data_IF_766068190900
#
_entry.id   IF_766068190900
#
_cell.length_a   1.000
_cell.length_b   1.000
_cell.length_c   1.000
_cell.angle_alpha   90.00
_cell.angle_beta   90.00
_cell.angle_gamma   90.00
#
_symmetry.space_group_name_H-M   'P 1'
#
loop_
_entity.id
_entity.type
_entity.pdbx_description
1 polymer ?
#
# COMPACT_ATOMS: atom_id res chain seq x y z
N UNK A 1 -42.84 41.17 1.51
CA UNK A 1 -42.26 39.78 1.25
C UNK A 1 -41.94 39.76 -0.60
N UNK A 2 -40.86 40.46 -0.98
CA UNK A 2 -40.44 40.10 -2.72
C UNK A 2 -40.75 38.60 -2.81
N UNK A 3 -41.35 37.72 -3.57
CA UNK A 3 -41.30 36.47 -4.06
C UNK A 3 -40.28 36.57 -5.05
N UNK A 4 -39.06 36.49 -5.50
CA UNK A 4 -37.71 35.74 -5.99
C UNK A 4 -38.37 34.70 -7.51
N UNK A 5 -38.40 35.26 -8.47
CA UNK A 5 -38.99 34.64 -9.20
C UNK A 5 -37.88 33.20 -9.55
N UNK A 6 -38.72 31.90 -10.14
CA UNK A 6 -37.71 30.98 -10.48
C UNK A 6 -36.56 31.30 -11.29
N UNK A 7 -36.39 32.27 -11.83
CA UNK A 7 -35.33 32.31 -13.02
C UNK A 7 -34.49 33.53 -12.24
N UNK A 8 -34.70 34.55 -11.13
CA UNK A 8 -33.40 34.89 -10.35
C UNK A 8 -32.80 34.36 -9.46
N UNK A 9 -33.27 32.69 -8.98
CA UNK A 9 -32.82 31.81 -8.55
C UNK A 9 -32.21 31.26 -9.37
N UNK A 10 -32.53 30.35 -10.26
CA UNK A 10 -31.31 29.86 -11.47
C UNK A 10 -30.31 30.95 -11.94
N UNK A 11 -30.47 31.89 -11.99
CA UNK A 11 -29.26 32.73 -12.35
C UNK A 11 -28.30 33.09 -11.47
N UNK A 12 -29.04 32.78 -10.31
CA UNK A 12 -27.97 33.30 -8.72
C UNK A 12 -27.13 31.54 -8.30
N UNK A 13 -27.97 30.49 -8.87
CA UNK A 13 -27.56 29.16 -8.84
C UNK A 13 -26.23 29.10 -9.77
N UNK A 14 -26.63 29.81 -10.95
CA UNK A 14 -25.59 29.52 -12.26
C UNK A 14 -24.53 30.26 -11.78
N UNK A 15 -24.35 31.66 -11.24
CA UNK A 15 -23.37 32.18 -11.10
C UNK A 15 -22.45 31.78 -9.74
N UNK A 16 -23.27 30.65 -8.81
CA UNK A 16 -22.56 30.13 -7.44
C UNK A 16 -21.92 29.40 -8.17
N UNK A 17 -22.24 28.40 -8.96
CA UNK A 17 -21.43 27.32 -9.46
C UNK A 17 -20.05 27.20 -10.38
N UNK A 18 -20.42 28.74 -11.69
CA UNK A 18 -19.33 29.12 -12.11
C UNK A 18 -18.42 29.69 -11.40
N UNK A 19 -18.02 30.07 -10.27
CA UNK A 19 -17.48 30.73 -9.23
C UNK A 19 -16.76 29.12 -8.71
N UNK A 20 -17.27 28.36 -7.84
CA UNK A 20 -16.97 27.21 -7.66
C UNK A 20 -15.95 26.38 -8.71
N UNK A 21 -16.61 26.29 -9.94
CA UNK A 21 -15.43 25.97 -10.73
C UNK A 21 -14.19 26.85 -10.70
N UNK A 22 -14.45 28.19 -10.85
CA UNK A 22 -12.95 28.74 -11.05
C UNK A 22 -12.09 28.58 -10.14
N UNK A 23 -12.55 28.33 -8.89
CA UNK A 23 -12.07 27.89 -7.57
C UNK A 23 -11.07 26.49 -7.40
N UNK A 24 -11.78 25.63 -7.73
CA UNK A 24 -11.58 23.99 -8.13
C UNK A 24 -10.40 24.38 -9.42
N UNK A 25 -10.60 24.67 -10.70
CA UNK A 25 -9.39 24.98 -11.12
C UNK A 25 -8.49 25.71 -11.01
N UNK A 26 -8.29 26.98 -10.32
CA UNK A 26 -7.25 27.18 -9.82
C UNK A 26 -6.95 26.21 -8.87
N UNK A 27 -7.11 25.52 -8.13
CA UNK A 27 -6.49 24.63 -6.82
C UNK A 27 -5.77 23.61 -7.60
N UNK A 28 -6.66 23.28 -8.76
CA UNK A 28 -5.87 21.80 -9.47
C UNK A 28 -4.82 22.21 -10.04
N UNK A 29 -4.46 23.80 -10.66
CA UNK A 29 -3.02 24.47 -11.62
C UNK A 29 -2.03 24.29 -10.53
N UNK A 30 -2.56 25.37 -9.33
CA UNK A 30 -1.68 25.12 -8.06
C UNK A 30 -0.96 23.50 -7.72
N UNK A 31 -2.18 23.08 -7.56
CA UNK A 31 -1.32 21.34 -7.26
C UNK A 31 -0.83 20.96 -8.33
N UNK A 32 -0.66 20.93 -9.81
CA UNK A 32 0.26 20.79 -10.99
C UNK A 32 1.19 21.28 -11.04
N UNK A 33 1.12 22.53 -10.21
CA UNK A 33 2.52 23.18 -9.94
C UNK A 33 3.44 23.46 -9.17
N UNK A 34 2.80 22.52 -7.71
CA UNK A 34 3.19 22.09 -7.01
C UNK A 34 4.18 20.33 -7.24
N UNK A 35 2.87 19.75 -7.99
CA UNK A 35 3.58 18.41 -8.65
C UNK A 35 5.23 18.45 -9.67
N UNK A 36 5.41 19.37 -10.59
CA UNK A 36 5.88 19.89 -11.01
C UNK A 36 6.94 20.52 -10.57
N UNK A 37 7.10 21.28 -9.18
CA UNK A 37 8.10 21.91 -9.05
C UNK A 37 8.84 20.47 -7.86
N UNK A 38 8.04 19.46 -7.33
CA UNK A 38 8.48 18.39 -5.81
C UNK A 38 9.22 17.21 -7.09
N UNK A 39 8.80 17.12 -8.58
CA UNK A 39 9.70 16.37 -9.35
C UNK A 39 10.60 17.21 -9.87
N UNK A 40 10.91 18.19 -10.33
CA UNK A 40 12.08 18.67 -10.35
C UNK A 40 13.26 18.48 -9.35
N UNK A 41 12.52 18.67 -7.80
CA UNK A 41 13.29 18.80 -6.79
C UNK A 41 14.12 17.28 -6.25
N UNK A 42 13.06 16.12 -6.90
CA UNK A 42 13.50 14.49 -6.67
C UNK A 42 14.78 14.76 -8.03
N UNK A 43 14.38 14.97 -9.27
CA UNK A 43 15.30 14.75 -10.13
C UNK A 43 16.80 15.68 -9.75
N UNK A 44 16.85 16.94 -9.67
CA UNK A 44 17.61 17.34 -8.88
C UNK A 44 18.28 16.32 -7.53
N UNK A 45 17.61 15.99 -6.56
CA UNK A 45 18.37 14.95 -5.90
C UNK A 45 18.88 13.87 -6.17
N UNK A 46 18.37 12.92 -7.15
CA UNK A 46 18.97 12.07 -7.55
C UNK A 46 19.85 12.28 -8.86
N UNK A 47 20.19 13.75 -9.04
CA UNK A 47 21.22 13.94 -9.85
C UNK A 47 22.22 13.77 -9.32
N UNK A 48 22.27 14.64 -7.99
CA UNK A 48 23.03 14.81 -7.16
C UNK A 48 23.85 13.50 -6.42
N UNK A 49 22.73 12.81 -6.30
CA UNK A 49 23.37 10.92 -5.29
C UNK A 49 22.73 10.48 -6.60
N UNK A 50 23.97 10.35 -7.65
CA UNK A 50 24.01 9.10 -8.18
C UNK A 50 23.90 8.00 -7.94
N UNK A 51 22.49 7.21 -7.40
CA UNK A 51 22.86 5.80 -7.40
C UNK A 51 23.58 5.03 -7.67
N UNK A 52 24.44 4.22 -6.79
CA UNK A 52 26.15 3.54 -7.09
C UNK A 52 24.84 2.11 -7.50
N UNK A 53 25.06 1.32 -8.94
CA UNK A 53 24.09 0.39 -9.00
C UNK A 53 24.67 -0.79 -7.75
N UNK A 54 23.19 -0.56 -7.22
CA UNK A 54 22.92 -1.61 -6.23
C UNK A 54 23.01 -2.65 -6.48
N UNK A 55 24.15 -3.75 -5.83
CA UNK A 55 24.12 -5.28 -6.17
C UNK A 55 22.52 -5.32 -5.08
N UNK A 56 21.66 -6.17 -6.10
CA UNK A 56 20.47 -6.65 -4.98
C UNK A 56 20.55 -8.00 -4.25
N UNK A 57 21.46 -7.42 -3.08
CA UNK A 57 20.91 -8.73 -1.79
C UNK A 57 19.62 -7.97 -1.16
N UNK A 58 18.99 -7.06 -1.12
CA UNK A 58 17.83 -6.32 -0.75
C UNK A 58 16.38 -7.50 -0.55
N UNK A 59 15.78 -8.12 -1.98
CA UNK A 59 14.54 -8.30 -2.08
C UNK A 59 14.10 -9.46 -0.88
N UNK A 60 14.92 -9.75 -0.32
CA UNK A 60 15.05 -10.63 1.15
C UNK A 60 14.03 -10.10 2.29
N UNK A 61 14.45 -8.81 2.27
CA UNK A 61 13.58 -8.24 3.23
C UNK A 61 12.35 -7.57 3.07
N UNK A 62 12.01 -7.25 1.71
CA UNK A 62 10.61 -6.83 1.61
C UNK A 62 9.60 -8.41 0.85
N UNK A 63 10.15 -9.99 0.78
CA UNK A 63 9.70 -10.96 0.49
C UNK A 63 8.55 -11.38 1.30
N UNK A 64 7.23 -10.75 0.74
CA UNK A 64 5.79 -11.53 1.94
C UNK A 64 5.73 -12.83 2.00
N UNK A 65 5.52 -13.06 3.10
CA UNK A 65 5.53 -14.27 4.20
C UNK A 65 3.67 -14.69 4.46
N UNK A 66 2.96 -15.77 4.01
CA UNK A 66 1.94 -16.03 4.77
C UNK A 66 1.58 -17.04 5.32
N UNK A 67 1.28 -16.83 6.62
CA UNK A 67 1.29 -17.96 7.77
C UNK A 67 -0.07 -18.13 7.53
N UNK A 68 -0.76 -19.50 7.72
CA UNK A 68 -1.84 -20.46 7.83
C UNK A 68 -1.89 -20.86 9.34
N UNK A 69 -3.18 -21.06 9.62
CA UNK A 69 -3.69 -21.73 10.95
C UNK A 69 -4.58 -22.89 10.60
N UNK A 70 -4.07 -24.05 10.82
CA UNK A 70 -4.91 -25.35 10.39
C UNK A 70 -5.73 -25.19 11.65
N UNK A 71 -5.86 -24.76 12.61
CA UNK A 71 -6.97 -24.62 14.17
C UNK A 71 -5.93 -25.01 15.13
N UNK A 72 -4.45 -24.81 14.86
CA UNK A 72 -3.53 -24.60 16.40
C UNK A 72 -2.91 -23.78 16.68
N UNK A 73 -3.06 -22.31 16.01
CA UNK A 73 -2.80 -20.98 16.12
C UNK A 73 -1.63 -20.89 15.11
N UNK A 74 -0.77 -19.89 14.95
CA UNK A 74 0.12 -19.40 13.96
C UNK A 74 1.20 -19.98 14.39
N UNK A 75 1.92 -20.92 13.60
CA UNK A 75 3.55 -21.37 14.06
C UNK A 75 4.44 -20.76 12.98
N UNK A 76 5.91 -20.53 12.86
CA UNK A 76 6.70 -20.25 12.37
C UNK A 76 7.26 -21.95 11.19
N UNK A 77 6.37 -22.90 11.44
CA UNK A 77 6.38 -23.35 10.53
C UNK A 77 5.47 -24.24 9.31
N UNK A 78 4.37 -22.95 10.15
CA UNK A 78 3.16 -22.84 8.94
C UNK A 78 2.78 -21.70 8.35
N UNK A 79 4.17 -21.42 7.31
CA UNK A 79 4.00 -19.95 6.37
C UNK A 79 4.59 -20.91 4.97
N UNK A 80 4.25 -20.14 4.33
CA UNK A 80 4.34 -19.98 2.72
C UNK A 80 4.86 -18.98 2.30
N UNK A 81 6.21 -19.25 1.51
CA UNK A 81 6.88 -18.40 0.82
C UNK A 81 5.69 -18.41 -0.86
N UNK A 82 5.72 -17.23 -0.82
CA UNK A 82 5.78 -16.83 -2.48
C UNK A 82 7.11 -17.48 -3.09
N UNK A 83 6.80 -18.23 -4.18
CA UNK A 83 7.74 -18.61 -5.24
C UNK A 83 7.95 -18.28 -6.48
N UNK A 84 7.17 -17.35 -6.76
CA UNK A 84 7.45 -15.62 -7.34
C UNK A 84 7.11 -14.69 -7.01
N UNK A 85 7.86 -13.69 -6.78
CA UNK A 85 7.24 -12.63 -6.15
C UNK A 85 7.87 -11.33 -6.70
N UNK A 86 7.42 -10.50 -6.92
CA UNK A 86 8.38 -9.26 -7.77
C UNK A 86 8.17 -8.10 -6.73
N UNK A 87 9.08 -7.50 -6.39
CA UNK A 87 9.29 -5.93 -6.42
C UNK A 87 9.32 -5.17 -6.92
N UNK A 88 9.16 -4.12 -7.40
CA UNK A 88 9.39 -2.82 -8.17
C UNK A 88 9.46 -1.62 -7.42
N UNK A 89 11.64 -1.50 -6.88
CA UNK A 89 11.73 -0.71 -6.03
C UNK A 89 11.37 0.81 -7.08
N UNK A 90 11.39 1.67 -7.98
CA UNK A 90 10.29 2.30 -8.56
C UNK A 90 9.01 3.15 -7.85
N UNK A 91 8.08 2.10 -8.05
CA UNK A 91 6.76 2.67 -7.16
C UNK A 91 6.14 1.53 -6.26
N UNK A 92 7.34 0.98 -5.55
CA UNK A 92 7.13 0.07 -4.44
C UNK A 92 6.26 -1.14 -4.64
N UNK A 93 5.70 -1.27 -5.81
CA UNK A 93 4.46 -2.76 -5.96
C UNK A 93 5.31 -3.57 -5.97
N UNK A 94 4.69 -4.40 -4.78
CA UNK A 94 5.01 -5.78 -4.42
C UNK A 94 3.62 -6.94 -5.93
N UNK A 95 4.07 -7.85 -6.03
CA UNK A 95 3.08 -8.95 -6.53
C UNK A 95 3.54 -10.16 -6.39
N UNK A 96 2.35 -11.10 -5.26
CA UNK A 96 2.90 -12.10 -4.74
C UNK A 96 1.88 -13.26 -5.50
N UNK A 97 2.28 -14.30 -5.37
CA UNK A 97 1.15 -15.76 -5.65
C UNK A 97 1.67 -16.49 -4.42
N UNK A 98 0.79 -16.95 -3.30
CA UNK A 98 0.61 -18.30 -2.39
C UNK A 98 -0.35 -19.40 -2.79
N UNK A 99 0.65 -20.92 -2.79
CA UNK A 99 -0.77 -21.68 -2.62
C UNK A 99 -0.70 -22.21 -1.44
N UNK A 100 -1.88 -22.72 -0.72
CA UNK A 100 -2.01 -23.32 0.41
C UNK A 100 -1.70 -24.77 0.48
N UNK A 101 -0.64 -25.29 1.62
CA UNK A 101 -0.34 -26.76 1.56
C UNK A 101 -1.77 -27.28 1.77
N UNK A 102 -2.44 -26.98 3.04
CA UNK A 102 -3.57 -27.17 3.89
C UNK A 102 -4.73 -26.72 4.02
N UNK A 103 -6.11 -27.09 4.80
CA UNK A 103 -6.82 -26.40 4.89
C UNK A 103 -6.57 -25.02 5.88
N UNK A 104 -6.57 -23.63 5.41
CA UNK A 104 -6.50 -23.01 7.02
C UNK A 104 -7.89 -22.49 7.77
N UNK A 105 -7.82 -21.89 8.63
CA UNK A 105 -9.13 -21.10 9.34
C UNK A 105 -8.70 -19.58 9.44
N UNK A 106 -7.74 -19.49 9.65
CA UNK A 106 -7.13 -18.03 9.76
C UNK A 106 -5.66 -17.79 8.73
N UNK A 107 -5.55 -16.62 7.80
CA UNK A 107 -4.49 -16.73 7.40
C UNK A 107 -3.96 -14.86 7.67
N UNK A 108 -2.73 -14.99 8.08
CA UNK A 108 -1.89 -13.75 8.30
C UNK A 108 -0.66 -13.32 7.31
N UNK A 109 -0.83 -12.66 6.94
CA UNK A 109 0.04 -11.59 5.59
C UNK A 109 1.38 -10.93 6.00
N UNK A 110 2.38 -11.25 6.28
CA UNK A 110 3.67 -10.41 6.64
C UNK A 110 4.30 -9.84 5.55
N UNK A 111 3.94 -8.61 5.20
CA UNK A 111 4.18 -8.49 3.89
C UNK A 111 5.95 -8.03 3.56
N UNK A 112 6.62 -7.88 4.41
CA UNK A 112 8.13 -7.35 4.63
C UNK A 112 8.87 -7.41 6.39
N UNK A 113 10.01 -7.40 6.54
CA UNK A 113 10.83 -7.45 7.76
C UNK A 113 11.19 -5.81 8.19
N UNK A 114 10.48 -5.11 7.62
CA UNK A 114 11.10 -3.27 7.85
C UNK A 114 9.97 -2.35 8.48
N UNK A 115 10.04 -1.58 9.11
CA UNK A 115 8.87 -0.41 9.05
C UNK A 115 8.72 0.14 7.70
N UNK A 116 7.28 0.79 7.78
CA UNK A 116 6.74 0.60 5.95
C UNK A 116 5.47 1.35 6.13
N UNK A 117 5.60 1.79 5.14
CA UNK A 117 4.02 2.20 5.03
C UNK A 117 3.34 1.44 3.55
N UNK A 118 2.75 0.90 3.91
CA UNK A 118 1.86 0.05 2.72
C UNK A 118 0.23 0.57 2.82
N UNK A 119 0.07 0.69 1.36
CA UNK A 119 -0.69 1.08 0.50
C UNK A 119 -1.37 0.03 -0.39
N UNK A 120 -2.62 0.43 -1.05
CA UNK A 120 -3.31 0.20 -2.11
C UNK A 120 -3.37 -1.61 -2.40
N UNK A 121 -3.74 -2.11 -1.41
CA UNK A 121 -4.17 -3.81 -1.16
C UNK A 121 -5.16 -4.17 -2.39
N UNK A 122 -4.39 -5.01 -3.05
CA UNK A 122 -5.51 -6.18 -3.92
C UNK A 122 -5.39 -7.38 -3.66
N UNK A 123 -6.02 -8.20 -3.58
CA UNK A 123 -6.48 -9.67 -3.58
C UNK A 123 -6.96 -10.34 -4.82
N UNK A 124 -6.41 -11.11 -5.15
CA UNK A 124 -7.35 -12.37 -5.81
C UNK A 124 -8.61 -12.47 -6.18
N UNK A 125 -9.14 -12.42 -5.07
CA UNK A 125 -10.27 -12.86 -4.55
C UNK A 125 -10.57 -11.60 -3.47
N UNK A 126 -12.11 -11.06 -4.39
CA UNK A 126 -12.44 -9.81 -3.67
C UNK A 126 -13.14 -9.98 -2.24
N UNK A 127 -13.35 -11.18 -2.20
CA UNK A 127 -14.18 -11.20 -0.80
C UNK A 127 -12.85 -10.92 1.02
N UNK A 128 -12.06 -11.15 -0.10
CA UNK A 128 -10.54 -11.44 1.31
C UNK A 128 -10.19 -9.87 1.75
N UNK A 129 -10.91 -9.97 3.03
CA UNK A 129 -10.28 -8.36 3.39
C UNK A 129 -9.10 -8.26 4.19
N UNK A 130 -8.29 -7.40 4.21
CA UNK A 130 -6.83 -7.34 5.17
C UNK A 130 -7.47 -6.33 6.32
N UNK A 131 -6.73 -6.91 8.02
CA UNK A 131 -6.64 -5.89 9.01
C UNK A 131 -5.71 -5.94 9.17
N UNK A 132 -4.77 -4.76 9.82
CA UNK A 132 -3.33 -4.74 10.09
C UNK A 132 -3.77 -4.84 11.77
N UNK A 133 -2.79 -6.06 12.44
CA UNK A 133 -2.70 -6.36 13.66
C UNK A 133 -2.38 -5.03 14.20
N UNK A 134 -1.29 -4.14 13.92
CA UNK A 134 -0.39 -3.33 14.96
C UNK A 134 0.10 -2.43 14.15
N UNK A 135 -0.58 -1.60 12.60
CA UNK A 135 -0.28 -0.30 12.03
C UNK A 135 -1.22 0.73 12.29
N UNK A 136 -0.49 1.84 12.18
CA UNK A 136 -1.50 2.81 12.44
C UNK A 136 -2.42 3.26 10.82
N UNK A 137 -3.47 3.39 11.22
CA UNK A 137 -4.18 3.67 9.85
C UNK A 137 -3.96 5.36 9.30
N UNK A 138 -3.37 5.57 7.99
CA UNK A 138 -3.27 6.78 7.78
C UNK A 138 -4.55 7.32 6.88
N UNK A 139 -4.54 8.43 6.66
CA UNK A 139 -5.41 9.03 5.32
C UNK A 139 -5.27 8.84 4.38
N UNK A 140 -6.75 8.37 3.65
CA UNK A 140 -6.60 7.39 2.85
C UNK A 140 -6.52 5.50 3.15
N UNK A 141 -6.37 4.89 2.38
CA UNK A 141 -5.77 3.52 2.80
C UNK A 141 -4.42 3.11 3.10
N UNK A 142 -3.72 3.56 3.32
CA UNK A 142 -2.18 3.79 3.79
C UNK A 142 -2.36 3.38 5.34
N UNK A 143 -1.13 2.57 6.16
CA UNK A 143 -1.01 1.73 6.89
C UNK A 143 0.24 1.96 7.06
N UNK A 144 0.72 2.89 8.29
CA UNK A 144 2.15 2.79 9.03
C UNK A 144 2.36 1.85 10.03
N UNK A 145 4.32 1.25 9.62
CA UNK A 145 4.38 0.07 10.69
C UNK A 145 5.37 0.70 11.21
N UNK A 146 5.61 1.19 12.15
CA UNK A 146 7.15 1.32 12.87
C UNK A 146 7.91 0.68 13.60
N UNK A 147 7.32 -0.93 13.20
CA UNK A 147 7.80 -1.89 14.01
C UNK A 147 9.11 -2.67 12.87
N UNK A 148 9.16 -3.75 13.21
CA UNK A 148 9.97 -4.41 11.84
C UNK A 148 8.94 -5.97 11.59
N UNK A 149 7.55 -5.67 12.39
CA UNK A 149 7.04 -6.96 12.01
C UNK A 149 5.57 -6.50 11.57
N UNK A 150 5.55 -6.05 10.31
CA UNK A 150 4.32 -5.66 9.30
C UNK A 150 3.79 -6.94 9.54
N UNK A 151 2.24 -6.83 9.83
CA UNK A 151 1.77 -7.86 10.01
C UNK A 151 -0.29 -7.77 9.71
N UNK A 152 -0.66 -8.64 8.60
CA UNK A 152 -2.27 -8.89 8.32
C UNK A 152 -3.08 -9.64 8.87
N UNK A 153 -3.90 -9.84 9.54
CA UNK A 153 -5.21 -10.82 9.38
C UNK A 153 -5.86 -10.96 7.88
N UNK A 154 -6.12 -11.69 7.32
CA UNK A 154 -6.99 -12.04 6.38
C UNK A 154 -8.17 -12.60 6.68
N UNK A 155 -8.96 -11.65 6.09
CA UNK A 155 -10.71 -12.25 7.07
C UNK A 155 -11.87 -12.25 5.83
N UNK A 156 -12.85 -12.72 5.87
CA UNK A 156 -14.09 -12.67 4.72
C UNK A 156 -14.24 -14.20 4.38
N UNK A 157 -13.34 -14.82 4.66
CA UNK A 157 -13.84 -16.40 4.50
C UNK A 157 -13.73 -17.16 5.48
N UNK A 158 -14.77 -17.73 5.49
CA UNK A 158 -14.60 -18.84 7.13
C UNK A 158 -13.45 -19.94 7.11
N UNK A 159 -13.15 -20.56 5.89
CA UNK A 159 -12.22 -21.31 6.13
C UNK A 159 -11.72 -21.12 4.32
N UNK A 160 -10.27 -21.63 4.41
CA UNK A 160 -8.81 -21.14 3.09
C UNK A 160 -9.06 -22.60 2.84
N UNK A 161 -9.29 -22.89 1.66
CA UNK A 161 -9.02 -24.47 1.36
C UNK A 161 -7.61 -25.06 0.54
N UNK A 162 -7.50 -26.11 1.29
CA UNK A 162 -5.86 -26.71 0.36
C UNK A 162 -5.96 -25.99 -1.03
N UNK A 163 -4.82 -26.31 -1.61
CA UNK A 163 -4.81 -26.21 -3.12
C UNK A 163 -5.61 -24.71 -3.23
N UNK A 164 -6.05 -23.59 -2.34
CA UNK A 164 -6.20 -21.98 -2.71
C UNK A 164 -5.19 -21.28 -3.52
N UNK A 165 -4.95 -20.70 -4.65
CA UNK A 165 -4.13 -19.46 -5.07
C UNK A 165 -4.74 -18.41 -4.52
N UNK A 166 -3.53 -18.05 -3.81
CA UNK A 166 -4.09 -16.55 -3.38
C UNK A 166 -3.14 -15.70 -3.90
N UNK A 167 -3.61 -14.56 -5.25
CA UNK A 167 -2.82 -13.58 -5.71
C UNK A 167 -3.06 -12.22 -4.58
N UNK A 168 -1.72 -11.73 -4.18
CA UNK A 168 -2.00 -9.99 -3.44
C UNK A 168 -1.00 -9.06 -4.14
N UNK A 169 -1.64 -8.10 -4.67
CA UNK A 169 -0.61 -6.79 -4.74
C UNK A 169 -0.70 -5.53 -4.27
N UNK A 170 0.00 -5.16 -3.18
CA UNK A 170 0.49 -4.12 -2.35
C UNK A 170 1.50 -2.99 -3.02
N UNK A 171 1.59 -1.70 -2.70
CA UNK A 171 2.79 -0.85 -2.64
C UNK A 171 2.97 -1.06 -1.10
N UNK A 172 4.47 -1.27 -1.39
CA UNK A 172 5.29 -1.10 0.17
C UNK A 172 6.42 -0.26 0.11
N UNK A 173 6.66 0.65 1.01
CA UNK A 173 7.29 1.80 1.41
C UNK A 173 8.19 1.98 2.43
N UNK A 174 9.39 1.67 2.42
CA UNK A 174 10.36 1.26 3.64
C UNK A 174 10.48 2.86 4.18
N UNK A 175 10.52 3.02 5.51
CA UNK A 175 10.86 3.76 6.09
C UNK A 175 12.04 4.52 6.33
N UNK A 176 13.25 2.91 6.31
CA UNK A 176 14.51 2.95 6.04
C UNK A 176 14.92 2.85 4.76
N UNK A 177 16.16 3.31 4.50
CA UNK A 177 17.06 2.78 2.68
C UNK A 177 17.00 0.93 3.26
N UNK A 178 16.85 0.85 2.26
CA UNK A 178 17.27 -1.17 2.31
C UNK A 178 18.42 -1.49 2.43
N UNK A 179 19.25 -0.33 2.39
CA UNK A 179 20.57 -0.21 1.78
C UNK A 179 21.91 -0.10 3.73
N UNK A 180 21.20 0.59 4.42
CA UNK A 180 21.76 1.60 5.81
C UNK A 180 21.72 -0.42 6.57
N UNK A 181 20.98 -1.35 6.79
CA UNK A 181 20.47 -2.05 8.26
C UNK A 181 21.93 -3.49 7.94
N UNK A 182 22.63 -3.62 6.59
CA UNK A 182 23.60 -4.21 6.46
C UNK A 182 24.87 -4.13 7.55
N UNK A 183 25.15 -2.75 7.95
CA UNK A 183 26.19 -2.29 8.40
C UNK A 183 25.74 -2.41 10.24
N UNK A 184 25.42 -2.75 10.37
CA UNK A 184 24.72 -2.78 11.79
C UNK A 184 24.72 -4.01 12.75
N UNK A 185 24.70 -5.03 12.15
CA UNK A 185 25.04 -6.60 12.73
C UNK A 185 26.28 -6.76 12.25
N UNK A 186 27.24 -6.18 13.25
CA UNK A 186 28.10 -7.08 14.06
C UNK A 186 28.26 -7.83 15.10
#
# INVERSE_FOLDING_TARGET
MMNETPETALRSRIADLEQQLKLADEGTSRLAQRCLELEKQLQTFYAAHPQKERQTDSPALVQPLLYYDAGFGFSQKDTVKAPDYEYDELNGMVTATFELPETAFNLRLDPGELPCCITDFVFSDDRILCRPVSGVPLHGDGILFLNDDPNFMLEGLNRFPAGMELGVSYCYFPLEPLADRKSTRL
#
